data_IF_100809417836
#
_entry.id   IF_100809417836
#
_cell.length_a   1.000
_cell.length_b   1.000
_cell.length_c   1.000
_cell.angle_alpha   90.00
_cell.angle_beta   90.00
_cell.angle_gamma   90.00
#
_symmetry.space_group_name_H-M   'P 1'
#
loop_
_entity.id
_entity.type
_entity.pdbx_description
1 polymer ?
#
# COMPACT_ATOMS: atom_id res chain seq x y z
N UNK A 1 -25.72 17.41 -22.88
CA UNK A 1 -24.56 17.36 -22.99
C UNK A 1 -24.01 17.82 -21.11
N UNK A 2 -23.55 16.65 -21.20
CA UNK A 2 -22.73 17.28 -19.46
C UNK A 2 -21.75 16.03 -19.59
N UNK A 3 -20.59 16.52 -19.92
CA UNK A 3 -19.09 15.45 -19.63
C UNK A 3 -18.79 15.89 -18.06
N UNK A 4 -19.28 14.34 -17.60
CA UNK A 4 -18.04 14.69 -15.91
C UNK A 4 -17.04 14.12 -16.31
N UNK A 5 -15.79 14.89 -16.01
CA UNK A 5 -14.49 14.53 -16.34
C UNK A 5 -14.41 13.19 -15.16
N UNK A 6 -13.86 12.56 -15.69
CA UNK A 6 -13.10 11.10 -15.34
C UNK A 6 -11.71 11.91 -14.22
N UNK A 7 -12.16 11.91 -12.77
CA UNK A 7 -10.78 12.27 -12.02
C UNK A 7 -10.11 11.30 -11.83
N UNK A 8 -8.80 11.13 -12.75
CA UNK A 8 -7.90 10.08 -12.85
C UNK A 8 -7.74 10.50 -11.07
N UNK A 9 -7.67 9.29 -10.37
CA UNK A 9 -7.48 9.35 -8.62
C UNK A 9 -6.56 9.51 -8.86
N UNK A 10 -5.28 10.45 -9.06
CA UNK A 10 -3.85 9.53 -8.93
C UNK A 10 -3.71 9.04 -7.10
N UNK A 11 -3.07 7.51 -7.25
CA UNK A 11 -3.44 6.79 -5.84
C UNK A 11 -2.50 7.62 -5.11
N UNK A 12 -2.66 7.92 -4.37
CA UNK A 12 -2.07 8.89 -3.44
C UNK A 12 -0.90 7.54 -2.72
N UNK A 13 -0.30 7.31 -3.42
CA UNK A 13 1.40 6.24 -2.48
C UNK A 13 1.78 7.14 -1.65
N UNK A 14 2.27 6.69 -0.52
CA UNK A 14 2.89 7.76 0.18
C UNK A 14 4.48 7.59 -0.40
N UNK A 15 5.81 8.21 -0.12
CA UNK A 15 6.62 8.05 -0.51
C UNK A 15 7.56 6.74 0.19
N UNK A 16 6.79 6.67 1.49
CA UNK A 16 7.34 5.29 2.63
C UNK A 16 6.42 4.29 2.36
N UNK A 17 6.23 3.26 2.62
CA UNK A 17 5.61 1.98 2.40
C UNK A 17 6.15 0.86 2.95
N UNK A 18 5.44 0.43 3.67
CA UNK A 18 5.50 -1.20 4.50
C UNK A 18 5.42 -2.30 3.25
N UNK A 19 6.74 -3.26 3.41
CA UNK A 19 6.83 -4.41 2.68
C UNK A 19 7.02 -5.35 4.05
N UNK A 20 6.23 -6.57 3.93
CA UNK A 20 6.73 -7.81 4.61
C UNK A 20 7.68 -8.33 4.31
N UNK A 21 9.17 -8.65 5.36
CA UNK A 21 10.29 -8.79 4.96
C UNK A 21 10.52 -10.18 4.16
N UNK A 22 9.46 -11.29 4.08
CA UNK A 22 9.49 -12.67 3.56
C UNK A 22 9.90 -12.14 2.41
N UNK A 23 10.97 -13.49 1.51
CA UNK A 23 11.09 -13.47 0.47
C UNK A 23 10.00 -13.64 -0.75
N UNK A 24 8.92 -14.17 -0.03
CA UNK A 24 7.47 -14.41 -1.42
C UNK A 24 6.93 -13.42 -1.23
N UNK A 25 7.17 -12.03 -0.24
CA UNK A 25 6.20 -10.76 -0.63
C UNK A 25 6.73 -9.97 -1.61
N UNK A 26 5.21 -9.82 -2.35
CA UNK A 26 5.58 -8.89 -3.81
C UNK A 26 4.49 -7.74 -3.34
N UNK A 27 3.72 -7.70 -2.37
CA UNK A 27 2.61 -6.94 -1.84
C UNK A 27 3.08 -5.25 -0.68
N UNK A 28 3.30 -3.85 -1.41
CA UNK A 28 3.31 -2.63 -0.58
C UNK A 28 1.96 -2.29 0.25
N UNK A 29 2.38 -2.31 1.39
CA UNK A 29 1.08 -1.99 2.78
C UNK A 29 0.98 -0.17 2.82
N UNK A 30 0.11 0.18 3.10
CA UNK A 30 0.18 1.75 3.81
C UNK A 30 0.73 1.33 4.99
N UNK A 31 1.49 2.67 5.71
CA UNK A 31 1.96 2.81 6.66
C UNK A 31 0.78 2.87 7.73
N UNK A 32 0.76 2.08 8.73
CA UNK A 32 -0.24 2.33 10.06
C UNK A 32 0.05 4.25 10.82
N UNK A 33 -1.12 5.15 10.57
CA UNK A 33 -0.77 6.27 10.63
C UNK A 33 -0.87 6.21 12.11
N UNK A 34 -1.18 5.69 12.99
CA UNK A 34 -1.79 5.23 14.45
C UNK A 34 -0.48 4.84 15.12
N UNK A 35 0.34 4.45 14.36
CA UNK A 35 1.29 3.63 15.13
C UNK A 35 2.81 4.01 14.81
N UNK A 36 3.59 4.12 16.13
CA UNK A 36 5.02 4.34 15.74
C UNK A 36 5.78 3.12 15.37
N UNK A 37 5.48 1.93 15.64
CA UNK A 37 6.12 0.88 14.92
C UNK A 37 5.82 0.57 13.47
N UNK A 38 6.58 -0.17 12.95
CA UNK A 38 6.81 -0.30 11.48
C UNK A 38 5.59 -1.63 10.79
N UNK A 39 4.78 -1.03 10.90
CA UNK A 39 3.56 -1.84 10.62
C UNK A 39 2.19 -1.49 9.26
N UNK A 40 1.77 -2.24 8.72
CA UNK A 40 0.92 -1.75 7.54
C UNK A 40 -0.64 -0.96 8.09
N UNK A 41 -1.02 -0.28 7.85
CA UNK A 41 -2.70 0.13 8.53
C UNK A 41 -3.61 -1.42 7.92
N UNK A 42 -3.28 -2.49 7.33
CA UNK A 42 -3.78 -3.55 6.87
C UNK A 42 -4.65 -4.09 8.02
N UNK A 43 -5.89 -4.25 8.33
CA UNK A 43 -6.58 -5.32 9.07
C UNK A 43 -6.30 -6.57 9.25
N UNK A 44 -6.31 -6.87 7.84
CA UNK A 44 -6.10 -8.68 7.50
C UNK A 44 -4.05 -9.04 7.83
N UNK A 45 -3.46 -7.75 8.24
CA UNK A 45 -1.95 -8.22 7.88
C UNK A 45 -1.56 -9.51 9.49
N UNK A 46 -0.66 -9.43 8.63
CA UNK A 46 -0.06 -11.42 9.51
C UNK A 46 1.03 -10.54 10.80
N UNK A 47 0.51 -11.01 12.08
CA UNK A 47 0.54 -10.09 13.02
C UNK A 47 2.08 -10.62 13.46
N UNK A 48 2.11 -11.97 13.21
CA UNK A 48 3.26 -13.18 13.46
C UNK A 48 4.53 -12.40 11.83
N UNK A 49 4.30 -11.61 11.31
CA UNK A 49 5.33 -11.43 10.34
C UNK A 49 5.96 -10.38 10.66
N UNK A 50 7.41 -10.12 10.11
CA UNK A 50 8.20 -8.82 10.07
C UNK A 50 7.97 -8.32 8.85
N UNK A 51 8.10 -6.96 9.38
CA UNK A 51 7.61 -5.86 8.12
C UNK A 51 8.82 -4.60 7.76
N UNK A 52 8.91 -4.21 7.05
CA UNK A 52 9.81 -2.96 7.02
C UNK A 52 9.77 -1.73 6.34
N UNK A 53 9.71 -0.49 6.56
CA UNK A 53 9.54 0.47 5.59
C UNK A 53 10.59 0.56 4.79
N UNK A 54 10.01 0.93 3.34
CA UNK A 54 10.92 0.73 2.37
C UNK A 54 10.03 2.18 1.31
N UNK A 55 11.10 3.01 0.22
CA UNK A 55 10.86 3.82 -0.46
C UNK A 55 9.87 3.75 -1.40
N UNK A 56 8.56 3.80 -1.60
CA UNK A 56 7.35 3.54 -2.84
C UNK A 56 8.12 3.47 -4.37
N UNK A 57 8.50 4.30 -4.07
CA UNK A 57 9.68 4.63 -6.37
C UNK A 57 10.75 3.35 -6.11
N UNK A 58 11.21 2.67 -5.33
CA UNK A 58 12.02 1.75 -5.70
C UNK A 58 11.45 0.45 -5.61
N UNK A 59 10.01 0.25 -5.45
CA UNK A 59 9.44 -0.53 -5.19
C UNK A 59 8.23 -1.10 -6.16
N UNK A 60 7.50 -0.04 -6.57
CA UNK A 60 6.25 -0.04 -7.35
C UNK A 60 6.29 -0.29 -8.84
N UNK A 61 7.57 -0.77 -9.38
CA UNK A 61 7.61 -1.70 -10.44
C UNK A 61 7.56 -3.23 -10.72
N UNK A 62 7.85 -3.71 -9.32
CA UNK A 62 7.92 -4.75 -8.77
C UNK A 62 7.18 -5.23 -7.83
N UNK A 63 6.08 -4.71 -6.72
CA UNK A 63 5.36 -4.89 -5.91
C UNK A 63 4.19 -4.11 -6.63
N UNK A 64 2.81 -5.08 -5.96
CA UNK A 64 1.64 -4.44 -6.36
C UNK A 64 1.44 -3.98 -4.84
N UNK A 65 0.27 -2.73 -5.07
CA UNK A 65 -0.13 -2.31 -3.89
C UNK A 65 -1.17 -2.83 -3.46
N UNK A 66 -1.48 -3.42 -1.78
CA UNK A 66 -2.13 -3.52 -1.23
C UNK A 66 -3.90 -3.54 -1.89
N UNK A 67 -4.66 -4.50 -1.90
CA UNK A 67 -5.74 -4.13 -2.82
C UNK A 67 -7.19 -4.30 -1.42
N UNK A 68 -5.97 -3.74 0.07
CA UNK A 68 -7.43 -3.58 0.79
C UNK A 68 -7.51 -2.66 0.87
N UNK A 69 -8.72 -1.62 1.04
CA UNK A 69 -9.70 -0.33 1.05
C UNK A 69 -8.56 0.74 2.27
N UNK A 70 -8.22 -0.14 3.61
CA UNK A 70 -7.35 0.66 4.44
C UNK A 70 -5.59 1.18 3.79
N UNK A 71 -5.45 0.21 3.36
CA UNK A 71 -4.50 0.31 2.11
C UNK A 71 -4.35 1.13 1.11
N UNK A 72 -4.65 1.06 0.09
CA UNK A 72 -4.78 1.50 -1.26
C UNK A 72 -6.01 1.13 -2.58
N UNK A 73 -6.65 -0.04 -1.24
CA UNK A 73 -8.26 0.47 -2.16
C UNK A 73 -8.13 0.18 -3.40
N UNK A 74 -7.60 -0.64 -3.99
CA UNK A 74 -7.77 -1.03 -5.49
C UNK A 74 -9.37 -1.14 -6.17
N UNK A 75 -10.16 -0.17 -6.51
CA UNK A 75 -11.50 -0.38 -7.37
C UNK A 75 -10.43 -1.34 -8.85
N UNK A 76 -10.47 -2.37 -9.30
CA UNK A 76 -9.82 -3.02 -10.52
C UNK A 76 -10.97 -2.23 -11.61
N UNK A 77 -10.10 -1.82 -12.44
CA UNK A 77 -10.86 -1.38 -13.91
C UNK A 77 -9.72 -1.70 -15.15
#
# INVERSE_FOLDING_TARGET
>A
MSKTAAGEVEQDVPEIVVRNRSRYADTLHRPDPDSDDTRPACPIRQSDKEYTTVPAAAYLGHYELCENPECFGREWR
#
